data_IF_780929633103
#
_entry.id   IF_780929633103
#
_cell.length_a   1.000
_cell.length_b   1.000
_cell.length_c   1.000
_cell.angle_alpha   90.00
_cell.angle_beta   90.00
_cell.angle_gamma   90.00
#
_symmetry.space_group_name_H-M   'P 1'
#
loop_
_entity.id
_entity.type
_entity.pdbx_description
1 polymer ?
#
# COMPACT_ATOMS: atom_id res chain seq x y z
N UNK A 1 -21.42 -39.87 -37.40
CA UNK A 1 -21.73 -38.49 -36.45
C UNK A 1 -21.94 -38.93 -35.45
N UNK A 2 -21.34 -39.78 -34.36
CA UNK A 2 -21.40 -39.73 -32.57
C UNK A 2 -19.36 -39.34 -32.60
N UNK A 3 -18.74 -39.73 -33.44
CA UNK A 3 -17.39 -39.71 -32.78
C UNK A 3 -16.69 -38.25 -32.72
N UNK A 4 -17.38 -37.62 -33.48
CA UNK A 4 -16.64 -36.18 -33.93
C UNK A 4 -17.00 -34.78 -33.42
N UNK A 5 -18.20 -35.13 -32.45
CA UNK A 5 -19.28 -34.63 -30.89
C UNK A 5 -18.03 -34.68 -29.73
N UNK A 6 -17.61 -35.92 -29.65
CA UNK A 6 -17.16 -36.70 -28.42
C UNK A 6 -15.51 -35.37 -28.05
N UNK A 7 -14.54 -35.55 -29.10
CA UNK A 7 -13.66 -35.03 -29.84
C UNK A 7 -13.57 -33.69 -29.61
N UNK A 8 -14.07 -32.75 -29.48
CA UNK A 8 -14.78 -31.33 -29.84
C UNK A 8 -14.89 -31.14 -28.09
N UNK A 9 -15.81 -31.61 -27.46
CA UNK A 9 -16.19 -31.93 -26.02
C UNK A 9 -14.93 -31.44 -24.99
N UNK A 10 -14.30 -32.52 -25.34
CA UNK A 10 -12.59 -32.95 -24.59
C UNK A 10 -11.96 -32.21 -25.24
N UNK A 11 -11.66 -31.27 -26.40
CA UNK A 11 -10.27 -30.63 -26.79
C UNK A 11 -11.26 -28.83 -25.57
N UNK A 12 -12.27 -28.77 -25.75
CA UNK A 12 -12.37 -27.33 -25.31
C UNK A 12 -12.36 -27.82 -23.33
N UNK A 13 -12.55 -28.99 -23.15
CA UNK A 13 -12.40 -29.13 -21.94
C UNK A 13 -10.91 -29.14 -21.43
N UNK A 14 -9.70 -29.44 -22.05
CA UNK A 14 -8.72 -29.86 -21.63
C UNK A 14 -7.79 -27.77 -21.93
N UNK A 15 -8.44 -26.71 -22.91
CA UNK A 15 -8.00 -25.49 -22.75
C UNK A 15 -8.15 -25.16 -21.80
N UNK A 16 -8.97 -25.31 -20.69
CA UNK A 16 -9.31 -24.53 -19.53
C UNK A 16 -8.49 -24.80 -18.35
N UNK A 17 -7.33 -25.44 -18.52
CA UNK A 17 -6.34 -25.70 -17.48
C UNK A 17 -5.64 -23.95 -18.02
N UNK A 18 -5.47 -23.51 -16.73
CA UNK A 18 -5.39 -22.15 -16.48
C UNK A 18 -3.80 -22.36 -16.58
N UNK A 19 -3.52 -21.40 -18.01
CA UNK A 19 -2.10 -21.11 -17.46
C UNK A 19 -1.77 -20.33 -16.83
N UNK A 20 -1.45 -21.04 -15.42
CA UNK A 20 -0.96 -20.16 -14.11
C UNK A 20 0.76 -20.52 -14.61
N UNK A 21 1.05 -18.98 -14.67
CA UNK A 21 2.57 -19.34 -15.23
C UNK A 21 3.50 -19.81 -13.66
N UNK A 22 4.25 -21.50 -13.93
CA UNK A 22 4.97 -21.73 -13.22
C UNK A 22 6.14 -20.98 -12.62
N UNK A 23 6.46 -19.91 -13.60
CA UNK A 23 7.90 -19.04 -13.50
C UNK A 23 7.35 -17.81 -13.34
N UNK A 24 7.36 -16.96 -12.19
CA UNK A 24 7.14 -15.64 -12.60
C UNK A 24 8.92 -15.19 -12.81
N UNK A 25 7.97 -14.36 -13.79
CA UNK A 25 9.46 -13.19 -14.38
C UNK A 25 9.26 -11.81 -13.87
N UNK A 26 10.00 -10.86 -13.04
CA UNK A 26 9.99 -9.94 -12.88
C UNK A 26 11.47 -9.22 -12.82
N UNK A 27 11.11 -8.22 -14.16
CA UNK A 27 12.14 -7.22 -14.37
C UNK A 27 12.04 -5.96 -13.97
N UNK A 28 12.85 -5.72 -12.70
CA UNK A 28 13.40 -4.32 -12.42
C UNK A 28 14.25 -3.68 -13.52
N UNK A 29 13.21 -2.64 -13.62
CA UNK A 29 14.52 -1.57 -14.87
C UNK A 29 14.85 -0.51 -14.45
N UNK A 30 16.05 -0.15 -14.77
CA UNK A 30 16.61 1.18 -14.23
C UNK A 30 16.00 2.37 -14.85
N UNK A 31 15.31 3.86 -15.03
CA UNK A 31 15.52 4.89 -15.96
C UNK A 31 17.13 5.92 -15.51
N UNK A 32 16.96 7.09 -16.49
CA UNK A 32 17.83 7.59 -15.87
C UNK A 32 18.05 8.39 -14.65
N UNK A 33 17.12 8.57 -13.84
CA UNK A 33 17.27 9.09 -12.71
C UNK A 33 17.88 7.68 -11.68
N UNK A 34 17.71 6.36 -11.76
CA UNK A 34 18.34 5.92 -10.96
C UNK A 34 18.96 5.82 -10.45
N UNK A 35 19.33 5.70 -8.99
CA UNK A 35 20.64 6.24 -8.55
C UNK A 35 21.07 5.09 -8.07
N UNK A 36 23.22 4.74 -7.33
CA UNK A 36 23.27 3.74 -6.46
C UNK A 36 22.65 3.08 -5.35
N UNK A 37 21.70 4.09 -5.06
CA UNK A 37 20.72 4.09 -3.72
C UNK A 37 20.25 2.88 -4.12
N UNK A 38 19.26 3.61 -4.91
CA UNK A 38 18.27 2.25 -5.62
C UNK A 38 18.73 1.14 -5.84
N UNK A 39 20.37 0.82 -6.72
CA UNK A 39 19.96 -0.20 -7.02
C UNK A 39 20.64 -1.32 -5.63
N UNK A 40 20.80 -1.07 -3.99
CA UNK A 40 21.07 -1.30 -3.01
C UNK A 40 20.23 -2.28 -2.33
N UNK A 41 18.62 -1.87 -3.12
CA UNK A 41 17.26 -2.77 -2.65
C UNK A 41 16.68 -3.48 -3.72
N UNK A 42 17.72 -4.01 -4.77
CA UNK A 42 17.23 -4.70 -5.79
C UNK A 42 17.42 -6.15 -5.11
N UNK A 43 18.03 -6.74 -4.24
CA UNK A 43 18.02 -7.80 -3.32
C UNK A 43 16.67 -7.96 -2.58
N UNK A 44 16.00 -7.21 -1.13
CA UNK A 44 14.69 -6.82 -0.71
C UNK A 44 13.70 -7.03 -1.78
N UNK A 45 13.41 -6.31 -2.71
CA UNK A 45 12.73 -6.28 -3.77
C UNK A 45 12.44 -7.74 -4.46
N UNK A 46 13.75 -8.39 -4.54
CA UNK A 46 13.64 -9.96 -5.23
C UNK A 46 13.07 -10.35 -4.48
N UNK A 47 13.50 -10.63 -2.78
CA UNK A 47 13.21 -11.36 -1.89
C UNK A 47 12.02 -11.47 -1.65
N UNK A 48 11.12 -9.98 -1.22
CA UNK A 48 9.76 -9.70 -1.20
C UNK A 48 9.06 -10.02 -2.27
N UNK A 49 9.42 -9.94 -3.47
CA UNK A 49 8.68 -10.36 -4.64
C UNK A 49 8.56 -12.17 -4.93
N UNK A 50 9.58 -12.78 -4.11
CA UNK A 50 9.43 -14.05 -4.29
C UNK A 50 8.75 -14.49 -3.28
N UNK A 51 8.33 -13.94 -1.99
CA UNK A 51 7.73 -14.75 -0.96
C UNK A 51 6.36 -14.00 -1.32
N UNK A 52 5.64 -13.14 -1.87
CA UNK A 52 4.50 -12.67 -2.62
C UNK A 52 4.20 -13.24 -3.89
N UNK A 53 4.96 -13.78 -4.66
CA UNK A 53 4.56 -15.18 -5.74
C UNK A 53 4.31 -16.44 -4.53
N UNK A 54 5.35 -16.91 -3.88
CA UNK A 54 4.94 -17.91 -3.39
C UNK A 54 3.33 -17.67 -2.47
N UNK A 55 2.89 -16.90 -2.09
CA UNK A 55 1.56 -16.85 -1.68
C UNK A 55 0.57 -17.62 -2.74
N UNK A 56 0.69 -17.45 -3.92
CA UNK A 56 -0.61 -17.76 -5.48
C UNK A 56 0.08 -19.33 -5.35
N UNK A 57 1.69 -19.84 -5.59
CA UNK A 57 1.56 -20.81 -5.43
C UNK A 57 2.82 -21.48 -5.11
N UNK A 58 3.12 -22.55 -4.19
CA UNK A 58 3.75 -22.78 -2.87
C UNK A 58 5.22 -22.98 -3.83
N UNK A 59 5.55 -24.25 -5.12
CA UNK A 59 5.64 -24.32 -6.16
C UNK A 59 6.62 -23.02 -6.98
N UNK A 60 5.88 -22.02 -6.88
CA UNK A 60 6.61 -20.82 -7.74
C UNK A 60 8.12 -20.14 -7.88
N UNK A 61 8.77 -20.50 -8.93
CA UNK A 61 10.30 -20.16 -8.89
C UNK A 61 10.01 -18.54 -9.47
N UNK A 62 11.16 -17.57 -8.99
CA UNK A 62 11.20 -15.82 -9.53
C UNK A 62 11.98 -15.59 -10.20
N UNK A 63 12.37 -15.80 -11.33
CA UNK A 63 12.85 -15.30 -12.49
C UNK A 63 13.52 -14.13 -12.16
N UNK A 64 13.70 -13.50 -11.84
CA UNK A 64 14.53 -12.11 -11.51
C UNK A 64 15.52 -11.31 -12.32
N UNK A 65 15.60 -9.97 -12.77
CA UNK A 65 16.44 -9.80 -13.79
C UNK A 65 16.40 -8.21 -13.45
N UNK A 66 17.54 -7.62 -13.81
CA UNK A 66 17.74 -6.36 -13.78
C UNK A 66 18.07 -5.66 -14.38
N UNK A 67 17.39 -4.55 -15.57
CA UNK A 67 18.22 -4.29 -16.91
C UNK A 67 17.93 -2.47 -17.20
N UNK A 68 18.31 -1.80 -18.11
CA UNK A 68 18.12 -0.59 -18.90
C UNK A 68 16.43 -0.59 -19.30
N UNK A 69 15.29 0.27 -18.98
CA UNK A 69 14.29 0.70 -19.59
C UNK A 69 14.34 1.06 -20.75
N UNK A 70 13.97 -0.48 -21.32
CA UNK A 70 13.52 -0.14 -23.32
C UNK A 70 12.50 1.30 -23.26
N UNK A 71 11.97 1.49 -22.57
CA UNK A 71 11.33 2.29 -22.57
C UNK A 71 10.38 2.91 -20.45
N UNK A 72 10.30 3.98 -20.63
CA UNK A 72 10.44 4.34 -18.77
C UNK A 72 8.19 4.00 -18.99
N UNK A 73 8.11 3.53 -18.34
CA UNK A 73 6.70 3.59 -17.76
C UNK A 73 6.15 4.32 -17.05
N UNK A 74 5.13 5.15 -17.04
CA UNK A 74 3.84 5.95 -16.60
C UNK A 74 3.76 5.63 -15.44
N UNK A 75 3.63 4.65 -14.93
CA UNK A 75 3.42 3.47 -13.26
C UNK A 75 4.64 3.31 -13.20
N UNK A 76 4.32 2.70 -11.52
CA UNK A 76 5.64 2.03 -11.47
C UNK A 76 5.95 0.64 -11.63
N UNK A 77 4.92 0.11 -12.61
CA UNK A 77 5.14 -1.27 -13.30
C UNK A 77 4.22 -1.51 -14.02
N UNK A 78 4.30 -2.44 -15.29
CA UNK A 78 3.17 -2.69 -16.36
C UNK A 78 3.64 -4.09 -16.10
N UNK A 79 2.85 -4.87 -17.09
CA UNK A 79 3.25 -6.38 -17.40
C UNK A 79 2.76 -6.96 -18.94
N UNK A 80 3.11 -7.67 -19.16
CA UNK A 80 2.82 -8.05 -20.64
C UNK A 80 2.80 -10.20 -20.36
N UNK A 81 2.93 -10.46 -21.73
CA UNK A 81 2.85 -11.91 -21.59
C UNK A 81 4.45 -12.85 -21.50
N UNK A 82 5.06 -11.77 -20.90
CA UNK A 82 6.73 -11.80 -21.05
C UNK A 82 7.17 -11.83 -19.81
N UNK A 83 6.87 -10.62 -18.98
CA UNK A 83 7.69 -10.17 -17.65
C UNK A 83 6.80 -9.40 -17.50
N UNK A 84 6.79 -9.14 -16.05
CA UNK A 84 6.44 -8.16 -15.27
C UNK A 84 7.34 -7.02 -15.36
N UNK A 85 7.37 -6.31 -15.76
CA UNK A 85 8.60 -4.82 -15.79
C UNK A 85 7.96 -3.87 -14.60
N UNK A 86 8.85 -3.12 -13.56
CA UNK A 86 8.86 -2.64 -12.68
C UNK A 86 9.97 -1.74 -12.96
N UNK A 87 9.68 -0.30 -12.93
CA UNK A 87 10.72 0.47 -12.11
C UNK A 87 11.51 0.27 -11.01
N UNK A 88 12.90 0.85 -11.15
CA UNK A 88 13.97 0.65 -9.72
C UNK A 88 13.64 1.25 -8.97
N UNK A 89 13.63 2.60 -9.16
CA UNK A 89 13.11 3.85 -8.22
C UNK A 89 11.78 4.14 -7.70
N UNK A 90 10.90 3.79 -7.77
CA UNK A 90 9.56 3.59 -7.12
C UNK A 90 9.21 2.59 -6.35
N UNK A 91 9.78 1.18 -6.60
CA UNK A 91 10.02 0.18 -5.97
C UNK A 91 11.47 0.46 -4.71
N UNK A 92 12.36 0.51 -4.93
CA UNK A 92 13.73 1.40 -3.68
C UNK A 92 12.62 2.03 -2.93
N UNK A 93 11.91 3.34 -3.44
CA UNK A 93 11.28 4.13 -2.63
C UNK A 93 10.12 3.99 -1.44
N UNK A 94 9.44 2.78 -2.29
CA UNK A 94 8.38 2.03 -1.22
C UNK A 94 9.04 1.32 -0.17
N UNK A 95 10.06 0.69 -0.12
CA UNK A 95 11.43 -0.22 0.15
C UNK A 95 11.84 0.90 1.76
N UNK A 96 12.46 2.02 1.07
CA UNK A 96 12.56 2.79 1.97
C UNK A 96 12.20 3.04 3.05
N UNK A 97 10.57 3.87 2.53
CA UNK A 97 9.58 4.34 2.94
C UNK A 97 9.08 3.64 4.25
N UNK A 98 8.79 2.17 3.85
CA UNK A 98 8.40 1.29 5.09
C UNK A 98 9.71 0.59 5.75
N UNK A 99 11.00 1.15 5.87
CA UNK A 99 11.91 1.12 7.20
C UNK A 99 11.45 2.26 8.07
N UNK A 100 11.67 3.70 7.93
CA UNK A 100 10.79 4.63 8.40
C UNK A 100 9.88 4.44 9.03
N UNK A 101 8.63 4.02 8.30
CA UNK A 101 7.52 3.53 9.20
C UNK A 101 7.71 2.43 10.10
N UNK A 102 7.90 1.63 9.89
CA UNK A 102 8.38 0.08 10.81
C UNK A 102 9.02 0.39 11.91
N UNK A 103 10.40 1.39 11.53
CA UNK A 103 10.81 1.96 12.81
C UNK A 103 10.29 2.92 13.96
N UNK A 104 9.26 3.78 13.26
CA UNK A 104 8.53 4.68 14.54
C UNK A 104 7.33 3.61 14.88
N UNK A 105 6.34 2.80 14.22
CA UNK A 105 6.04 1.24 14.19
C UNK A 105 6.39 0.66 15.69
N UNK A 106 7.39 0.21 15.60
CA UNK A 106 8.47 -0.62 16.70
C UNK A 106 8.50 0.22 17.85
N UNK A 107 8.98 1.51 17.62
CA UNK A 107 9.20 2.43 18.94
C UNK A 107 7.98 2.28 19.46
N UNK A 108 6.66 2.78 18.89
CA UNK A 108 4.95 2.96 19.78
C UNK A 108 4.91 1.70 20.23
N UNK A 109 5.13 0.51 19.62
CA UNK A 109 4.99 -0.51 20.21
C UNK A 109 4.98 -0.85 21.43
N UNK A 110 7.01 -0.42 21.50
CA UNK A 110 7.69 -1.42 22.31
C UNK A 110 7.61 -0.18 23.69
N UNK A 111 7.42 1.07 23.56
CA UNK A 111 7.36 1.94 24.21
C UNK A 111 6.02 2.02 25.10
N UNK A 112 5.09 1.37 25.04
CA UNK A 112 3.76 1.25 25.45
C UNK A 112 4.12 0.23 26.74
N UNK A 113 3.74 0.09 27.53
CA UNK A 113 3.58 -0.89 28.82
C UNK A 113 1.75 -1.60 28.36
N UNK A 114 0.89 -0.54 28.12
CA UNK A 114 -0.60 -1.03 27.66
C UNK A 114 -0.42 -1.10 25.81
N UNK A 115 0.22 -2.56 25.58
CA UNK A 115 -0.02 -2.53 23.85
C UNK A 115 -1.15 -1.97 23.15
N UNK A 116 -2.19 -2.24 23.82
CA UNK A 116 -3.74 -1.64 23.00
C UNK A 116 -3.59 -0.40 23.04
N UNK A 117 -3.01 -0.04 23.41
CA UNK A 117 -3.33 1.39 23.36
C UNK A 117 -2.58 2.22 22.31
N UNK A 118 -1.79 1.67 21.78
CA UNK A 118 -0.48 2.14 20.14
C UNK A 118 -1.45 2.32 19.00
N UNK A 119 -2.84 1.26 19.28
CA UNK A 119 -3.55 1.28 18.16
C UNK A 119 -4.64 2.49 18.05
N UNK A 120 -4.53 3.45 18.96
CA UNK A 120 -5.13 4.68 19.18
C UNK A 120 -4.19 5.87 19.18
N UNK A 121 -2.79 5.55 18.94
CA UNK A 121 -1.65 6.98 18.81
C UNK A 121 -1.32 6.73 17.38
N UNK A 122 -1.32 8.77 17.42
CA UNK A 122 -0.92 8.87 16.25
C UNK A 122 0.50 8.64 16.37
N UNK A 123 1.34 8.63 15.34
CA UNK A 123 2.54 8.18 14.94
C UNK A 123 2.88 9.99 15.32
N UNK A 124 4.05 9.84 15.52
CA UNK A 124 4.95 11.02 14.84
C UNK A 124 5.68 11.34 13.66
N UNK A 125 5.77 10.22 12.83
CA UNK A 125 5.71 10.36 11.57
C UNK A 125 4.80 10.09 10.81
N UNK A 126 3.92 10.79 9.73
CA UNK A 126 3.41 10.57 8.76
C UNK A 126 4.24 9.54 7.81
N UNK A 127 3.21 9.21 6.94
CA UNK A 127 3.46 8.33 5.43
C UNK A 127 4.55 9.24 4.30
N UNK A 128 3.83 10.73 4.98
CA UNK A 128 4.09 11.89 3.57
C UNK A 128 5.74 12.29 4.07
N UNK A 129 6.19 12.43 5.79
CA UNK A 129 7.30 12.17 6.36
C UNK A 129 8.19 11.46 6.22
N UNK A 130 7.82 9.91 5.92
CA UNK A 130 8.64 8.99 6.20
C UNK A 130 9.00 8.99 4.02
N UNK A 131 7.99 8.91 3.00
CA UNK A 131 8.19 9.07 2.04
C UNK A 131 8.92 10.27 1.61
N UNK A 132 9.01 11.47 2.10
CA UNK A 132 10.47 12.42 1.91
C UNK A 132 11.61 12.19 2.45
N UNK A 133 11.91 11.67 3.85
CA UNK A 133 12.75 11.47 4.52
C UNK A 133 13.31 10.04 3.46
N UNK A 134 12.67 9.23 3.08
CA UNK A 134 13.22 8.06 2.27
C UNK A 134 13.41 8.52 0.97
N UNK A 135 13.04 9.16 0.14
CA UNK A 135 13.46 10.20 -0.96
C UNK A 135 14.68 10.97 -0.97
N UNK A 136 15.07 11.46 0.33
CA UNK A 136 16.16 12.52 0.75
C UNK A 136 17.56 11.70 0.77
N UNK A 137 17.30 10.06 0.69
CA UNK A 137 18.42 9.69 0.86
C UNK A 137 18.95 8.88 0.01
N UNK A 138 18.28 9.38 -1.21
CA UNK A 138 19.27 9.45 -2.95
C UNK A 138 19.93 10.85 -2.91
N UNK A 139 20.36 11.54 -2.51
CA UNK A 139 21.07 12.56 -2.92
C UNK A 139 22.13 12.86 -1.57
N UNK A 140 23.71 12.24 -2.36
CA UNK A 140 24.74 12.82 -1.59
C UNK A 140 24.54 14.50 -1.00
N UNK A 141 24.19 15.17 -1.09
CA UNK A 141 24.07 16.59 -0.17
C UNK A 141 23.33 16.42 0.54
N UNK A 142 23.54 16.19 2.20
CA UNK A 142 22.79 16.15 3.43
C UNK A 142 22.43 17.00 4.04
N UNK A 143 22.37 18.56 3.19
CA UNK A 143 21.54 20.09 3.42
C UNK A 143 19.82 18.85 2.77
N UNK A 144 19.46 18.44 1.80
CA UNK A 144 17.90 17.97 1.55
C UNK A 144 17.43 17.00 2.47
N UNK A 145 18.30 16.02 3.06
CA UNK A 145 18.20 15.48 4.54
C UNK A 145 17.54 16.09 5.59
N UNK A 146 19.03 16.80 6.15
CA UNK A 146 18.67 18.26 7.04
C UNK A 146 17.75 18.86 7.24
N UNK A 147 17.16 19.53 5.68
CA UNK A 147 15.94 20.50 6.27
C UNK A 147 14.73 19.94 5.85
N UNK A 148 14.67 18.45 5.40
CA UNK A 148 13.42 17.88 5.55
C UNK A 148 13.50 17.46 7.08
N UNK A 149 14.23 17.10 7.92
CA UNK A 149 14.04 16.72 9.17
C UNK A 149 14.55 17.83 9.82
N UNK A 150 14.47 18.91 9.95
CA UNK A 150 14.19 20.17 10.45
C UNK A 150 12.43 20.60 10.35
N UNK A 151 12.14 20.83 9.03
CA UNK A 151 10.83 20.99 9.03
C UNK A 151 9.86 19.95 9.94
N UNK A 152 10.05 18.78 9.55
CA UNK A 152 9.53 17.74 10.45
C UNK A 152 9.38 18.01 11.73
N UNK A 153 10.96 17.96 12.17
CA UNK A 153 10.99 18.60 13.47
C UNK A 153 9.86 19.55 13.77
N UNK A 154 10.40 20.74 13.02
CA UNK A 154 9.13 22.13 13.65
C UNK A 154 7.03 21.39 13.39
N UNK A 155 7.08 20.98 12.14
CA UNK A 155 5.51 20.81 12.10
C UNK A 155 5.46 19.71 13.34
N UNK A 156 6.18 18.76 13.36
CA UNK A 156 5.88 17.60 14.15
C UNK A 156 5.49 18.08 16.05
N UNK A 157 6.28 19.00 15.88
CA UNK A 157 7.04 19.23 17.83
C UNK A 157 7.75 18.12 17.78
N UNK A 158 8.62 17.69 17.24
CA UNK A 158 8.99 16.43 17.56
C UNK A 158 10.73 16.67 18.38
N UNK A 159 11.16 16.19 19.03
CA UNK A 159 12.69 16.17 19.31
C UNK A 159 13.57 15.60 18.05
N UNK A 160 14.78 16.72 18.18
CA UNK A 160 15.83 15.83 17.34
C UNK A 160 16.49 14.68 17.85
N UNK A 161 16.58 14.23 19.15
CA UNK A 161 16.54 13.31 19.46
C UNK A 161 15.54 11.78 19.18
N UNK A 162 14.24 12.03 19.23
CA UNK A 162 13.54 11.13 18.57
C UNK A 162 13.38 11.02 17.10
N UNK A 163 13.95 11.71 16.33
CA UNK A 163 14.08 11.29 15.17
C UNK A 163 15.43 10.70 14.67
N UNK A 164 16.43 11.45 15.66
CA UNK A 164 17.71 10.89 15.31
C UNK A 164 17.46 9.03 15.59
N UNK A 165 16.72 8.79 16.45
CA UNK A 165 16.50 7.59 17.39
C UNK A 165 15.53 6.31 16.37
N UNK A 166 14.69 6.97 15.39
CA UNK A 166 14.32 6.69 14.21
C UNK A 166 15.11 6.43 13.26
N UNK A 167 15.98 7.30 12.89
CA UNK A 167 16.93 7.40 11.95
C UNK A 167 17.93 6.00 12.08
N UNK A 168 18.07 6.32 13.32
CA UNK A 168 19.56 4.94 13.65
C UNK A 168 18.96 3.50 13.77
N UNK A 169 17.39 3.03 13.80
CA UNK A 169 16.74 2.13 13.40
C UNK A 169 16.81 2.08 12.34
N UNK A 170 16.17 2.98 11.51
CA UNK A 170 16.09 2.79 9.57
C UNK A 170 17.41 2.54 9.29
N UNK A 171 18.78 2.70 9.79
CA UNK A 171 20.19 2.08 9.30
C UNK A 171 19.92 0.91 9.60
N UNK A 172 20.09 0.82 10.74
CA UNK A 172 19.81 -0.86 11.14
C UNK A 172 19.18 -1.90 10.23
N UNK A 173 17.68 -1.23 10.02
CA UNK A 173 17.10 -2.67 9.30
C UNK A 173 17.29 -2.47 7.87
N UNK A 174 17.85 -1.42 7.29
CA UNK A 174 19.00 -1.44 5.70
C UNK A 174 20.01 -2.20 6.19
N UNK A 175 20.64 -2.20 7.36
CA UNK A 175 21.67 -2.95 7.39
C UNK A 175 21.27 -4.78 7.36
N UNK A 176 20.76 -5.25 8.19
CA UNK A 176 19.67 -6.43 7.87
C UNK A 176 19.68 -7.03 7.10
N UNK A 177 18.83 -5.79 6.16
CA UNK A 177 17.40 -6.60 5.19
C UNK A 177 18.86 -6.77 4.22
N UNK A 178 19.72 -6.21 3.99
CA UNK A 178 20.89 -5.92 2.97
C UNK A 178 22.04 -6.91 3.21
N UNK A 179 21.69 -8.15 3.91
CA UNK A 179 22.54 -8.37 4.87
C UNK A 179 24.14 -8.78 5.12
N UNK A 180 23.59 -7.04 5.60
CA UNK A 180 25.25 -6.32 6.00
C UNK A 180 25.63 -6.96 7.58
N UNK A 181 24.42 -7.21 8.38
CA UNK A 181 24.04 -7.29 9.97
C UNK A 181 23.80 -8.49 9.97
N UNK A 182 24.08 -9.31 11.08
CA UNK A 182 23.66 -10.50 11.34
C UNK A 182 23.05 -10.34 12.37
N UNK A 183 21.49 -11.06 12.28
CA UNK A 183 20.42 -10.18 13.64
C UNK A 183 21.14 -10.30 15.03
N UNK A 184 20.90 -9.25 15.91
CA UNK A 184 20.92 -9.53 17.57
C UNK A 184 19.94 -9.94 17.39
N UNK A 185 19.55 -11.84 17.59
CA UNK A 185 17.99 -11.89 18.57
C UNK A 185 18.15 -11.20 19.73
N UNK A 186 19.03 -10.88 20.59
CA UNK A 186 18.35 -9.74 21.99
C UNK A 186 18.01 -8.27 21.74
N UNK A 187 18.26 -7.92 20.22
CA UNK A 187 17.33 -6.64 20.38
C UNK A 187 15.97 -6.68 19.84
N UNK A 188 15.15 -6.39 20.87
CA UNK A 188 13.47 -6.97 20.75
C UNK A 188 13.48 -5.37 20.01
N UNK A 189 13.70 -4.06 19.87
CA UNK A 189 13.25 -3.18 18.81
C UNK A 189 13.50 -3.43 17.82
N UNK A 190 14.75 -3.68 16.87
CA UNK A 190 15.32 -4.32 15.66
C UNK A 190 14.57 -5.59 15.39
N UNK A 191 14.33 -6.49 16.05
CA UNK A 191 13.55 -7.22 15.66
C UNK A 191 12.01 -7.45 15.09
N UNK A 192 11.31 -6.26 16.16
CA UNK A 192 9.98 -5.86 15.91
C UNK A 192 9.84 -4.70 14.54
N UNK A 193 10.72 -4.25 14.46
CA UNK A 193 11.29 -3.31 13.43
C UNK A 193 11.23 -4.19 12.01
N UNK A 194 11.96 -5.27 12.10
CA UNK A 194 12.56 -5.82 10.47
C UNK A 194 10.66 -6.95 10.90
N UNK A 195 9.68 -7.12 11.67
CA UNK A 195 9.01 -8.01 10.87
C UNK A 195 7.77 -7.06 10.71
N UNK A 196 7.59 -5.92 11.09
CA UNK A 196 6.38 -4.80 11.10
C UNK A 196 7.13 -4.70 9.33
N UNK A 197 8.38 -4.56 9.45
CA UNK A 197 9.12 -4.24 8.01
C UNK A 197 8.62 -4.85 6.96
N UNK A 198 8.57 -6.23 6.72
CA UNK A 198 8.30 -7.40 6.17
C UNK A 198 7.11 -7.82 6.01
N UNK A 199 6.27 -7.55 6.70
CA UNK A 199 4.89 -7.65 6.63
C UNK A 199 4.32 -6.52 5.97
N UNK A 200 4.71 -5.12 6.11
CA UNK A 200 3.78 -3.56 5.14
C UNK A 200 4.59 -4.16 3.85
N UNK A 201 5.99 -4.07 3.66
CA UNK A 201 6.24 -4.81 2.02
C UNK A 201 5.76 -5.96 1.80
N UNK A 202 5.27 -6.86 2.93
CA UNK A 202 4.32 -8.08 1.97
C UNK A 202 3.16 -7.49 1.39
N UNK A 203 2.47 -6.89 2.28
CA UNK A 203 0.98 -6.57 2.14
C UNK A 203 1.17 -5.12 0.41
N UNK A 204 2.15 -4.32 0.33
CA UNK A 204 2.05 -3.14 -0.35
C UNK A 204 2.41 -3.85 -2.06
N UNK A 205 3.40 -5.06 -1.76
CA UNK A 205 4.04 -5.65 -2.88
C UNK A 205 2.74 -6.54 -3.35
N UNK A 206 2.09 -7.27 -2.72
CA UNK A 206 0.81 -8.25 -3.16
C UNK A 206 -0.24 -7.17 -3.62
N UNK A 207 -0.04 -6.47 -3.36
CA UNK A 207 -0.99 -5.48 -4.37
C UNK A 207 -0.73 -5.03 -5.49
N UNK A 208 0.68 -4.59 -5.36
CA UNK A 208 1.21 -4.13 -6.97
C UNK A 208 1.43 -5.33 -7.79
N UNK A 209 1.94 -6.57 -7.24
CA UNK A 209 2.54 -7.69 -8.08
C UNK A 209 1.26 -8.40 -8.24
N UNK A 210 0.13 -7.93 -7.70
CA UNK A 210 -0.97 -8.94 -7.65
C UNK A 210 -1.47 -8.17 -8.82
N UNK A 211 -1.75 -6.88 -8.78
CA UNK A 211 -2.60 -6.13 -9.88
C UNK A 211 -1.67 -6.65 -11.42
N UNK A 212 0.03 -6.71 -11.41
CA UNK A 212 0.44 -6.71 -12.68
C UNK A 212 0.60 -8.20 -13.18
N UNK A 213 0.44 -8.99 -11.86
CA UNK A 213 0.20 -10.53 -12.14
C UNK A 213 -0.94 -11.08 -12.87
N UNK A 214 -2.07 -9.99 -12.97
CA UNK A 214 -3.56 -10.38 -13.80
C UNK A 214 -2.55 -10.26 -15.07
N UNK A 215 -2.05 -9.08 -15.20
CA UNK A 215 -2.05 -8.58 -16.99
C UNK A 215 -0.87 -9.97 -17.55
N UNK A 216 0.27 -10.00 -16.46
CA UNK A 216 1.23 -10.84 -16.88
C UNK A 216 0.63 -12.40 -17.30
N UNK A 217 -0.96 -12.63 -16.47
CA UNK A 217 -1.22 -13.95 -16.98
C UNK A 217 -2.73 -13.93 -17.57
N UNK A 218 -2.29 -12.93 -18.89
CA UNK A 218 -3.03 -13.05 -20.35
C UNK A 218 -4.47 -12.56 -19.47
N UNK A 219 -4.99 -11.59 -18.06
CA UNK A 219 -5.79 -10.79 -17.97
C UNK A 219 -6.68 -11.97 -16.92
N UNK A 220 -6.20 -12.58 -16.58
CA UNK A 220 -6.68 -14.09 -15.53
C UNK A 220 -6.13 -13.67 -14.10
N UNK A 221 -7.11 -13.74 -13.18
CA UNK A 221 -6.30 -13.81 -11.75
C UNK A 221 -6.12 -14.84 -11.14
N UNK A 222 -4.71 -15.54 -11.15
CA UNK A 222 -4.51 -16.61 -10.33
C UNK A 222 -5.50 -17.05 -9.22
N UNK A 223 -5.73 -16.52 -8.14
CA UNK A 223 -6.59 -16.22 -7.32
C UNK A 223 -8.13 -16.00 -7.52
N UNK A 224 -8.75 -17.67 -8.10
CA UNK A 224 -10.45 -17.71 -8.30
C UNK A 224 -10.96 -16.96 -6.85
N UNK A 225 -10.88 -17.77 -5.81
CA UNK A 225 -11.27 -17.09 -4.36
C UNK A 225 -12.12 -15.71 -4.43
N UNK A 226 -13.03 -15.62 -4.07
CA UNK A 226 -13.46 -13.72 -4.32
C UNK A 226 -12.71 -13.34 -2.47
N UNK A 227 -12.09 -12.35 -2.90
CA UNK A 227 -11.55 -11.11 -1.78
C UNK A 227 -12.83 -11.06 -0.84
N UNK A 228 -12.76 -10.44 0.36
CA UNK A 228 -13.10 -10.27 1.20
C UNK A 228 -14.16 -8.98 1.33
N UNK A 229 -13.70 -8.36 0.34
CA UNK A 229 -14.26 -6.75 -0.28
C UNK A 229 -15.31 -7.04 -0.92
N UNK A 230 -15.43 -8.48 -2.16
CA UNK A 230 -16.04 -8.58 -3.03
C UNK A 230 -17.26 -9.53 -1.87
N UNK A 231 -16.95 -10.47 -1.00
CA UNK A 231 -17.45 -11.27 -0.31
C UNK A 231 -18.89 -10.20 0.70
N UNK A 232 -18.38 -9.34 0.82
CA UNK A 232 -19.10 -8.13 1.99
C UNK A 232 -19.47 -6.92 0.74
N UNK A 233 -19.39 -7.43 -0.17
CA UNK A 233 -20.11 -6.08 -1.08
C UNK A 233 -19.38 -4.81 -1.24
N UNK A 234 -18.45 -4.32 -0.63
CA UNK A 234 -18.04 -3.25 -0.06
C UNK A 234 -17.21 -3.23 -1.59
N UNK A 235 -16.60 -3.69 -3.28
CA UNK A 235 -16.22 -3.75 -3.98
C UNK A 235 -17.38 -2.74 -4.89
N UNK A 236 -18.62 -3.15 -5.22
CA UNK A 236 -19.60 -2.98 -5.52
C UNK A 236 -20.32 -1.89 -5.46
N UNK A 237 -19.75 -1.37 -3.98
CA UNK A 237 -20.23 0.07 -3.55
C UNK A 237 -19.29 1.13 -3.70
N UNK A 238 -18.16 0.73 -3.56
CA UNK A 238 -17.47 1.76 -3.92
C UNK A 238 -17.21 1.68 -5.36
N UNK A 239 -17.30 1.03 -5.95
CA UNK A 239 -17.33 1.19 -7.81
C UNK A 239 -18.65 1.83 -8.25
N UNK A 240 -19.68 1.81 -7.57
CA UNK A 240 -20.79 2.59 -7.71
C UNK A 240 -20.73 3.90 -7.20
N UNK A 241 -19.52 5.00 -6.46
CA UNK A 241 -19.61 6.32 -6.20
C UNK A 241 -18.67 6.74 -7.45
N UNK A 242 -18.00 6.21 -8.15
CA UNK A 242 -17.53 6.35 -9.40
C UNK A 242 -18.35 6.59 -10.88
N UNK A 243 -19.20 5.86 -10.89
CA UNK A 243 -20.61 5.99 -11.69
C UNK A 243 -21.20 7.46 -11.98
N UNK A 244 -21.75 7.72 -12.96
CA UNK A 244 -22.87 8.56 -12.97
C UNK A 244 -24.10 8.35 -12.80
N UNK A 245 -24.98 8.46 -11.32
CA UNK A 245 -24.60 9.67 -10.57
C UNK A 245 -24.28 9.79 -9.50
N UNK A 246 -22.64 9.67 -9.33
CA UNK A 246 -22.19 8.55 -8.17
C UNK A 246 -21.68 9.76 -7.12
N UNK A 247 -20.88 9.82 -6.45
CA UNK A 247 -19.56 10.62 -5.87
C UNK A 247 -18.83 10.95 -6.03
N UNK A 248 -18.06 11.07 -7.43
CA UNK A 248 -16.90 11.16 -8.22
C UNK A 248 -17.13 11.70 -10.03
N UNK A 249 -16.56 12.91 -9.86
CA UNK A 249 -16.27 12.83 -11.57
C UNK A 249 -16.22 11.84 -12.36
N UNK A 250 -16.57 11.88 -13.88
CA UNK A 250 -16.50 11.15 -14.76
C UNK A 250 -15.27 11.74 -15.83
N UNK A 251 -14.18 12.30 -14.67
CA UNK A 251 -12.94 12.18 -15.55
C UNK A 251 -11.96 11.10 -15.49
N UNK A 252 -11.98 9.99 -14.85
CA UNK A 252 -11.40 9.02 -15.28
C UNK A 252 -12.15 8.34 -16.28
N UNK A 253 -11.65 7.53 -17.24
CA UNK A 253 -12.59 6.64 -18.13
C UNK A 253 -12.05 5.27 -17.53
N UNK A 254 -13.47 4.48 -16.98
CA UNK A 254 -12.81 3.06 -16.32
C UNK A 254 -12.28 2.47 -17.08
N UNK A 255 -11.18 1.40 -17.17
CA UNK A 255 -11.16 0.46 -17.98
C UNK A 255 -11.35 -0.81 -17.24
N UNK A 256 -12.28 -2.13 -17.33
CA UNK A 256 -12.82 -3.20 -16.82
C UNK A 256 -11.13 -3.52 -17.12
N UNK A 257 -10.07 -4.10 -17.78
CA UNK A 257 -9.42 -4.87 -17.09
C UNK A 257 -8.12 -4.27 -15.85
N UNK A 258 -8.08 -3.28 -16.48
CA UNK A 258 -7.46 -2.41 -14.91
C UNK A 258 -8.36 -2.48 -13.74
N UNK A 259 -9.88 -2.34 -13.65
CA UNK A 259 -10.80 -2.56 -11.99
C UNK A 259 -10.35 -4.44 -12.02
N UNK A 260 -10.32 -4.92 -12.69
CA UNK A 260 -10.25 -6.61 -12.65
C UNK A 260 -8.29 -6.63 -12.18
N UNK A 261 -7.78 -6.15 -12.21
CA UNK A 261 -6.56 -6.00 -11.75
C UNK A 261 -6.18 -5.34 -10.65
N UNK A 262 -6.84 -3.97 -10.64
CA UNK A 262 -6.68 -4.07 -9.00
C UNK A 262 -7.60 -4.92 -7.85
N UNK A 263 -8.78 -5.50 -8.46
CA UNK A 263 -9.46 -6.44 -7.74
C UNK A 263 -9.02 -7.79 -7.78
N UNK A 264 -7.67 -8.60 -8.47
CA UNK A 264 -6.58 -8.97 -8.55
C UNK A 264 -5.30 -8.88 -7.49
N UNK A 265 -5.24 -7.53 -7.39
CA UNK A 265 -4.21 -7.42 -6.22
C UNK A 265 -4.57 -7.00 -4.51
N UNK A 266 -6.43 -6.67 -4.93
CA UNK A 266 -7.17 -7.03 -3.25
C UNK A 266 -7.09 -8.79 -2.89
N UNK A 267 -6.95 -9.61 -3.89
CA UNK A 267 -6.94 -10.74 -3.59
C UNK A 267 -5.70 -10.98 -2.94
N UNK A 268 -4.77 -11.09 -3.82
CA UNK A 268 -3.41 -11.71 -3.48
C UNK A 268 -2.80 -10.86 -2.02
N UNK A 269 -3.63 -9.42 -1.65
CA UNK A 269 -3.27 -9.10 -0.47
C UNK A 269 -4.40 -9.74 0.84
N UNK A 270 -4.96 -10.07 0.38
CA UNK A 270 -6.21 -11.25 0.90
C UNK A 270 -5.40 -12.26 1.23
N UNK A 271 -4.92 -12.68 0.62
CA UNK A 271 -4.37 -14.28 0.88
C UNK A 271 -2.76 -14.08 2.03
N UNK A 272 -2.49 -12.96 1.71
CA UNK A 272 -1.26 -12.54 2.56
C UNK A 272 -1.71 -12.60 3.83
N UNK A 273 -2.43 -11.72 4.11
CA UNK A 273 -3.45 -11.64 5.19
C UNK A 273 -3.30 -12.89 6.28
N UNK A 274 -4.20 -14.30 5.43
CA UNK A 274 -4.28 -15.26 6.13
C UNK A 274 -2.94 -16.55 6.02
N UNK A 275 -1.75 -15.75 5.06
CA UNK A 275 -0.48 -16.40 5.54
C UNK A 275 0.63 -16.06 6.35
N UNK A 276 -0.14 -15.04 6.85
CA UNK A 276 0.66 -14.07 8.05
C UNK A 276 0.96 -14.98 9.15
N UNK A 277 2.13 -15.57 9.43
CA UNK A 277 2.16 -16.68 10.49
C UNK A 277 2.05 -15.91 12.52
N UNK A 278 1.42 -14.32 12.07
CA UNK A 278 1.67 -14.13 13.35
C UNK A 278 0.27 -14.16 14.34
N UNK A 279 -0.21 -15.25 14.39
CA UNK A 279 -1.94 -15.50 15.23
C UNK A 279 -1.80 -15.40 16.88
N UNK A 280 -0.57 -15.18 17.29
CA UNK A 280 -0.49 -14.66 18.71
C UNK A 280 -0.37 -13.73 19.34
N UNK A 281 -0.01 -12.52 18.35
CA UNK A 281 0.43 -11.11 19.09
C UNK A 281 -0.93 -10.39 18.10
N UNK A 282 -1.99 -10.38 18.83
CA UNK A 282 -3.35 -9.45 18.03
C UNK A 282 -3.16 -7.80 18.04
N UNK A 283 -2.43 -7.28 18.71
CA UNK A 283 -2.37 -6.44 18.96
C UNK A 283 -1.20 -5.66 17.54
N UNK A 284 0.25 -6.36 17.61
CA UNK A 284 1.01 -6.44 16.68
C UNK A 284 0.58 -6.29 15.59
N UNK A 285 -0.35 -7.48 15.60
CA UNK A 285 -1.08 -7.72 14.02
C UNK A 285 -1.95 -6.89 13.52
N UNK A 286 -2.79 -5.80 14.22
CA UNK A 286 -3.63 -4.72 14.51
C UNK A 286 -2.92 -3.50 13.74
N UNK A 287 -1.60 -3.34 13.71
CA UNK A 287 -0.91 -2.50 14.13
C UNK A 287 -0.01 -2.12 13.19
N UNK A 288 0.45 -3.38 12.05
CA UNK A 288 0.97 -4.15 11.31
C UNK A 288 0.02 -3.63 10.06
N UNK A 289 -1.20 -4.08 10.32
CA UNK A 289 -2.04 -3.96 9.13
C UNK A 289 -2.33 -2.24 8.84
N UNK A 290 -2.58 -1.41 9.87
CA UNK A 290 -2.98 -0.02 10.13
C UNK A 290 -1.23 0.65 9.54
N UNK A 291 -0.42 0.32 9.73
CA UNK A 291 0.71 0.74 9.17
C UNK A 291 0.70 0.30 7.54
N UNK A 292 0.29 -0.59 7.16
CA UNK A 292 0.63 -1.17 5.76
C UNK A 292 -0.50 -0.11 5.03
N UNK A 293 -1.49 -0.09 5.51
CA UNK A 293 -2.24 1.72 5.10
C UNK A 293 -1.79 2.47 5.06
N UNK A 294 -0.88 3.17 5.72
CA UNK A 294 -0.02 4.28 5.10
C UNK A 294 1.14 3.93 4.38
N UNK A 295 1.59 2.75 3.99
CA UNK A 295 2.37 2.50 3.20
C UNK A 295 2.09 2.02 1.77
N UNK A 296 0.78 2.02 1.84
CA UNK A 296 -0.25 1.80 0.67
C UNK A 296 -0.92 2.99 -0.04
N UNK A 297 -0.58 4.09 0.65
CA UNK A 297 -1.24 5.84 0.14
C UNK A 297 0.36 6.07 -0.48
N UNK A 298 1.49 5.29 -0.63
CA UNK A 298 2.57 5.87 -1.08
C UNK A 298 2.83 5.98 -2.76
N UNK A 299 2.14 4.25 -3.02
CA UNK A 299 1.75 4.09 -4.42
C UNK A 299 0.64 4.14 -4.78
N UNK A 300 -0.37 4.40 -4.17
CA UNK A 300 -2.04 5.02 -4.86
C UNK A 300 -2.30 6.21 -4.68
N UNK A 301 -1.73 6.49 -4.14
CA UNK A 301 -1.89 8.35 -3.72
C UNK A 301 -0.91 9.08 -4.44
N UNK A 302 0.23 8.72 -4.45
CA UNK A 302 1.51 9.38 -4.71
C UNK A 302 1.65 8.54 -6.42
N UNK A 303 1.53 7.60 -6.53
CA UNK A 303 1.93 6.88 -7.80
C UNK A 303 3.53 6.55 -7.60
N UNK A 304 4.02 6.48 -6.75
CA UNK A 304 5.41 6.71 -6.02
C UNK A 304 6.19 7.62 -6.45
N UNK A 305 5.72 8.76 -7.14
CA UNK A 305 6.13 10.02 -7.85
C UNK A 305 6.78 10.66 -6.64
N UNK A 306 7.78 11.13 -6.66
CA UNK A 306 8.61 12.07 -5.81
C UNK A 306 8.94 13.47 -5.96
N UNK A 307 7.44 14.01 -6.67
CA UNK A 307 7.60 15.54 -6.84
C UNK A 307 5.95 15.57 -6.25
N UNK A 308 6.74 16.65 -4.87
CA UNK A 308 5.63 17.01 -4.11
C UNK A 308 5.63 19.27 -4.57
N UNK A 309 3.91 19.16 -4.57
CA UNK A 309 3.39 20.18 -4.60
C UNK A 309 3.64 20.79 -2.96
N UNK A 310 2.91 21.94 -3.16
CA UNK A 310 3.07 22.72 -1.97
C UNK A 310 1.24 22.39 -1.67
N UNK A 311 0.45 21.94 -0.76
CA UNK A 311 -0.58 22.22 -0.78
C UNK A 311 -1.17 23.56 -0.78
N UNK A 312 -2.46 23.70 -0.37
CA UNK A 312 -3.15 24.96 0.31
C UNK A 312 -3.43 25.10 1.69
N UNK A 313 -2.24 24.48 2.38
CA UNK A 313 -1.68 24.43 3.94
C UNK A 313 -0.11 25.01 3.94
N UNK A 314 0.16 25.23 2.52
CA UNK A 314 1.53 25.23 2.97
C UNK A 314 3.02 24.26 3.17
N UNK A 315 1.85 22.88 3.21
CA UNK A 315 2.95 21.53 3.47
C UNK A 315 3.17 21.19 2.25
N UNK A 316 4.23 20.28 1.79
CA UNK A 316 4.35 19.23 0.75
C UNK A 316 3.45 18.28 0.71
N UNK A 317 2.76 18.33 0.20
CA UNK A 317 2.32 17.18 -0.33
C UNK A 317 2.59 16.05 -1.89
N UNK A 318 2.33 15.32 -1.34
CA UNK A 318 2.84 14.08 -3.14
C UNK A 318 1.71 15.09 -4.20
N UNK A 319 2.11 14.99 -5.51
CA UNK A 319 0.88 15.33 -6.28
C UNK A 319 0.03 13.86 -6.70
N UNK A 320 -0.94 13.90 -6.50
CA UNK A 320 -1.49 13.02 -6.89
C UNK A 320 -1.97 12.85 -8.05
N UNK A 321 -1.82 11.37 -8.84
CA UNK A 321 -1.68 11.34 -10.11
C UNK A 321 -2.98 10.69 -10.48
N UNK A 322 -4.15 11.27 -11.10
CA UNK A 322 -5.13 10.25 -11.90
C UNK A 322 -4.32 9.57 -13.23
N UNK A 323 -4.95 8.28 -13.12
CA UNK A 323 -4.65 7.60 -14.35
C UNK A 323 -5.59 7.14 -14.88
N UNK A 324 -5.90 7.55 -15.90
CA UNK A 324 -7.58 6.87 -16.87
C UNK A 324 -7.29 5.42 -17.01
N UNK A 325 -8.19 4.51 -16.82
CA UNK A 325 -8.42 2.87 -16.70
C UNK A 325 -8.86 2.75 -15.95
N UNK A 326 -8.48 3.66 -14.18
CA UNK A 326 -8.49 3.09 -12.22
C UNK A 326 -9.57 3.54 -12.07
N UNK A 327 -9.62 3.15 -10.58
CA UNK A 327 -10.25 3.43 -9.77
C UNK A 327 -10.05 5.04 -9.30
N UNK A 328 -10.61 5.91 -8.69
CA UNK A 328 -9.77 7.20 -7.93
C UNK A 328 -9.22 6.76 -6.61
N UNK A 329 -7.78 6.96 -7.01
CA UNK A 329 -7.09 6.82 -5.12
C UNK A 329 -7.01 6.58 -4.09
N UNK A 330 -8.08 7.66 -4.20
CA UNK A 330 -9.13 7.35 -2.47
C UNK A 330 -10.08 6.41 -2.71
N UNK A 331 -10.49 6.00 -3.48
CA UNK A 331 -11.47 4.68 -3.47
C UNK A 331 -10.66 3.53 -3.48
N UNK A 332 -9.36 3.36 -4.47
CA UNK A 332 -8.34 2.15 -3.88
C UNK A 332 -7.47 1.99 -2.97
N UNK A 333 -7.71 2.73 -2.27
CA UNK A 333 -6.85 2.68 -0.54
C UNK A 333 -8.45 2.74 0.44
N UNK A 334 -9.71 3.23 0.28
CA UNK A 334 -10.14 2.35 0.86
C UNK A 334 -10.69 1.06 0.57
N UNK A 335 -10.44 0.60 -0.50
CA UNK A 335 -10.70 -0.85 -0.64
C UNK A 335 -9.59 -1.58 -0.08
N UNK A 336 -8.77 -0.87 -0.59
CA UNK A 336 -6.91 -1.42 0.72
C UNK A 336 -7.16 -1.80 1.85
N UNK A 337 -7.64 -0.52 2.40
CA UNK A 337 -8.32 -0.56 3.88
C UNK A 337 -8.91 -2.00 4.04
N UNK A 338 -10.37 -1.43 3.15
CA UNK A 338 -11.66 -2.55 3.94
C UNK A 338 -11.02 -3.72 3.58
N UNK A 339 -9.59 -4.66 2.86
CA UNK A 339 -9.31 -5.67 3.17
C UNK A 339 -8.48 -6.06 4.03
N UNK A 340 -7.90 -5.29 4.59
CA UNK A 340 -7.10 -5.39 5.99
C UNK A 340 -8.03 -5.29 7.21
N UNK A 341 -8.89 -4.56 6.94
CA UNK A 341 -9.79 -4.61 7.79
C UNK A 341 -10.42 -5.43 8.17
N UNK A 342 -11.39 -6.09 7.22
CA UNK A 342 -12.38 -7.32 7.21
C UNK A 342 -11.84 -8.34 7.53
N UNK A 343 -10.55 -8.12 7.18
CA UNK A 343 -9.64 -10.20 7.91
C UNK A 343 -8.81 -9.66 9.53
N UNK A 344 -9.37 -8.57 10.23
CA UNK A 344 -9.21 -8.42 11.20
C UNK A 344 -9.87 -8.78 12.35
N UNK A 345 -9.72 -9.73 13.17
CA UNK A 345 -10.97 -10.56 13.73
C UNK A 345 -11.01 -10.07 15.30
N UNK A 346 -9.93 -9.55 15.77
CA UNK A 346 -9.53 -8.77 17.18
C UNK A 346 -10.04 -7.36 17.40
N UNK A 347 -9.44 -6.53 16.33
CA UNK A 347 -9.43 -5.01 16.37
C UNK A 347 -9.49 -4.55 14.97
N UNK A 348 -11.04 -4.83 14.59
CA UNK A 348 -11.38 -4.42 12.93
C UNK A 348 -11.28 -2.61 13.34
N UNK A 349 -11.85 -2.32 14.61
CA UNK A 349 -11.68 -1.13 14.26
C UNK A 349 -10.45 -0.68 14.63
N UNK A 350 -9.72 -0.78 15.05
CA UNK A 350 -8.33 -0.16 14.89
C UNK A 350 -7.46 0.08 13.90
N UNK A 351 -8.14 -1.19 12.21
CA UNK A 351 -7.11 -1.11 11.31
C UNK A 351 -8.27 -0.20 10.20
N UNK A 352 -8.25 0.80 10.48
CA UNK A 352 -8.42 2.13 9.28
C UNK A 352 -7.31 3.16 8.77
N UNK A 353 -8.13 4.09 8.00
CA UNK A 353 -7.09 5.04 7.37
C UNK A 353 -7.84 6.38 8.62
N UNK A 354 -6.12 6.37 8.53
CA UNK A 354 -6.26 7.72 10.18
C UNK A 354 -4.94 8.89 9.40
N UNK A 355 -5.40 9.81 10.53
CA UNK A 355 -4.15 11.28 10.47
C UNK A 355 -4.29 11.59 9.28
N UNK A 356 -2.96 11.83 8.59
CA UNK A 356 -2.36 12.48 7.11
C UNK A 356 -3.28 11.91 6.35
N UNK A 357 -3.32 10.56 6.40
CA UNK A 357 -3.59 9.32 5.28
C UNK A 357 -5.09 10.24 5.42
N UNK A 358 -5.90 10.10 6.29
CA UNK A 358 -7.29 9.73 6.30
C UNK A 358 -7.56 11.69 5.79
N UNK A 359 -6.90 12.74 6.45
CA UNK A 359 -6.98 14.03 5.77
C UNK A 359 -6.95 14.32 4.42
N UNK A 360 -5.55 12.85 3.62
CA UNK A 360 -5.99 13.54 2.30
C UNK A 360 -6.97 12.43 1.50
N UNK A 361 -7.37 11.41 1.86
CA UNK A 361 -8.74 10.93 1.68
C UNK A 361 -9.69 11.72 1.22
N UNK A 362 -10.11 12.41 2.89
CA UNK A 362 -11.32 13.17 2.91
C UNK A 362 -10.95 14.28 2.23
N UNK A 363 -10.09 15.09 2.15
CA UNK A 363 -9.57 16.22 0.90
C UNK A 363 -10.16 16.16 -0.55
N UNK A 364 -9.59 15.02 -0.71
CA UNK A 364 -10.34 14.52 -2.23
C UNK A 364 -11.45 14.11 -2.43
N UNK A 365 -12.27 13.72 -1.29
CA UNK A 365 -13.53 13.32 -1.36
C UNK A 365 -13.86 14.70 -1.54
N UNK A 366 -13.98 15.67 -0.94
CA UNK A 366 -14.50 16.76 -0.50
C UNK A 366 -14.14 17.48 -2.21
N UNK A 367 -13.09 18.14 -2.54
CA UNK A 367 -12.88 18.38 -3.84
C UNK A 367 -13.57 17.71 -4.77
N UNK A 368 -13.78 16.78 -4.46
CA UNK A 368 -14.64 15.80 -5.60
C UNK A 368 -15.84 16.72 -5.79
N UNK A 369 -16.50 16.15 -4.28
CA UNK A 369 -18.04 16.76 -4.69
C UNK A 369 -18.26 18.15 -4.67
N UNK A 370 -16.96 19.40 -4.35
CA UNK A 370 -17.51 20.56 -4.76
C UNK A 370 -17.17 21.07 -6.32
N UNK A 371 -16.61 20.24 -6.85
CA UNK A 371 -16.42 20.44 -8.42
C UNK A 371 -17.63 19.57 -9.24
N UNK A 372 -18.30 18.79 -8.80
CA UNK A 372 -19.31 18.00 -9.30
C UNK A 372 -20.65 18.36 -8.55
N UNK A 373 -21.70 19.06 -8.81
CA UNK A 373 -23.05 19.54 -8.40
C UNK A 373 -23.97 18.66 -8.99
N UNK A 374 -23.69 17.50 -9.57
CA UNK A 374 -25.09 16.63 -10.14
C UNK A 374 -24.36 15.48 -9.35
N UNK A 375 -23.68 14.82 -8.73
CA UNK A 375 -23.73 13.71 -7.16
C UNK A 375 -24.74 13.53 -6.59
N UNK A 376 -24.58 12.63 -6.30
CA UNK A 376 -25.62 11.84 -5.48
C UNK A 376 -26.09 13.06 -3.70
N UNK A 377 -24.40 12.87 -3.32
CA UNK A 377 -23.65 13.78 -2.18
C UNK A 377 -23.50 11.97 -0.86
N UNK A 378 -24.42 10.95 -1.29
CA UNK A 378 -24.27 9.82 -0.76
C UNK A 378 -22.75 9.22 -0.66
N UNK A 379 -22.77 9.10 1.27
CA UNK A 379 -21.41 8.62 1.21
C UNK A 379 -21.82 6.94 1.72
N UNK A 380 -21.21 5.71 1.61
CA UNK A 380 -21.52 4.78 1.39
C UNK A 380 -21.35 4.19 3.06
N UNK A 381 -21.52 3.54 3.86
CA UNK A 381 -21.30 3.16 5.49
C UNK A 381 -20.26 2.48 5.27
N UNK A 382 -19.72 1.79 4.36
CA UNK A 382 -18.68 0.63 3.97
C UNK A 382 -17.65 1.94 3.46
N UNK A 383 -17.67 2.87 3.17
CA UNK A 383 -16.41 4.09 3.51
C UNK A 383 -16.14 4.60 4.65
N UNK A 384 -16.85 5.23 5.27
CA UNK A 384 -17.30 5.73 6.32
C UNK A 384 -16.74 4.30 7.64
N UNK A 385 -17.01 3.43 7.36
CA UNK A 385 -16.15 2.45 8.13
C UNK A 385 -14.50 2.08 8.02
N UNK A 386 -14.40 2.35 6.46
CA UNK A 386 -12.48 2.98 6.64
C UNK A 386 -12.00 4.00 7.38
N UNK A 387 -12.78 5.02 7.75
CA UNK A 387 -12.69 6.29 8.06
C UNK A 387 -12.44 6.50 9.37
N UNK A 388 -12.02 7.35 10.11
CA UNK A 388 -12.16 7.93 11.79
C UNK A 388 -13.68 8.11 11.82
N UNK A 389 -14.17 7.98 13.38
CA UNK A 389 -15.72 8.23 13.60
C UNK A 389 -15.72 9.64 13.83
N UNK A 390 -14.38 10.10 14.18
CA UNK A 390 -14.41 12.01 13.70
C UNK A 390 -14.64 12.67 12.63
N UNK A 391 -14.56 11.70 11.25
CA UNK A 391 -14.63 12.35 10.04
C UNK A 391 -15.77 12.42 9.89
N UNK A 392 -16.83 10.97 9.95
CA UNK A 392 -18.18 11.04 9.96
C UNK A 392 -19.02 12.48 10.71
N UNK A 393 -18.40 12.35 12.12
CA UNK A 393 -19.29 13.60 12.51
C UNK A 393 -18.82 14.83 12.14
N UNK A 394 -17.57 15.01 11.57
CA UNK A 394 -17.26 16.37 10.87
C UNK A 394 -18.11 16.57 9.93
N UNK A 395 -18.44 15.39 9.17
CA UNK A 395 -19.09 15.30 8.17
C UNK A 395 -20.72 15.40 7.69
N UNK A 396 -20.96 15.42 9.08
CA UNK A 396 -22.64 15.50 9.55
C UNK A 396 -22.51 16.97 9.77
N UNK A 397 -21.46 17.24 10.60
CA UNK A 397 -21.78 18.71 12.32
C UNK A 397 -21.14 19.90 10.90
N UNK A 398 -20.29 19.50 9.84
CA UNK A 398 -19.75 20.52 9.61
C UNK A 398 -18.59 21.32 9.46
N UNK A 399 -18.17 20.53 11.10
CA UNK A 399 -16.75 21.30 11.90
C UNK A 399 -15.54 20.03 11.64
N UNK A 400 -14.69 20.45 10.51
CA UNK A 400 -13.39 19.67 10.82
C UNK A 400 -12.15 20.26 11.41
N UNK A 401 -11.73 19.34 12.08
CA UNK A 401 -10.03 19.50 13.23
C UNK A 401 -9.04 17.94 12.79
N UNK A 402 -8.13 18.88 13.66
CA UNK A 402 -7.30 17.35 13.86
C UNK A 402 -7.53 16.35 14.58
N UNK A 403 -8.44 16.33 15.10
CA UNK A 403 -9.25 15.23 15.82
C UNK A 403 -9.75 14.73 15.24
N UNK A 404 -11.19 15.31 14.38
CA UNK A 404 -11.53 13.99 13.27
C UNK A 404 -10.61 13.47 12.65
N UNK A 405 -9.22 13.51 12.48
CA UNK A 405 -9.04 12.27 11.73
C UNK A 405 -8.30 11.21 12.70
N UNK A 406 -8.09 11.55 14.04
CA UNK A 406 -7.51 10.72 14.86
C UNK A 406 -7.80 8.85 14.55
N UNK A 407 -6.77 8.20 14.88
CA UNK A 407 -7.78 6.73 14.90
C UNK A 407 -7.85 6.38 16.08
N UNK A 408 -9.31 6.81 16.54
CA UNK A 408 -9.66 6.76 17.94
C UNK A 408 -10.60 5.56 18.05
N UNK A 409 -9.84 4.27 18.52
CA UNK A 409 -10.57 3.39 18.59
C UNK A 409 -11.26 3.43 19.71
N UNK A 410 -12.85 3.83 19.14
CA UNK A 410 -14.10 3.72 20.52
C UNK A 410 -14.10 3.34 21.56
N UNK A 411 -14.46 3.62 22.80
CA UNK A 411 -14.31 2.78 23.73
C UNK A 411 -15.82 2.19 23.34
N UNK A 412 -15.50 0.77 22.96
CA UNK A 412 -16.36 0.06 22.78
C UNK A 412 -16.52 -0.46 24.04
N UNK A 413 -18.14 0.07 24.33
CA UNK A 413 -18.68 -0.24 25.56
C UNK A 413 -19.12 -1.63 25.39
#
# INVERSE_FOLDING_TARGET
MRLAFFIFFTLTLFSSYTLQAKEWRLAVCYGKNATEIDKKYRKVISDTAARVFAIVDDDAELAFMARGCEKEPDLACYADSSAIYCREEPLALITRASAWLAAEAAFMYLSNDKKVTVLSEAPKLSWVDALLLADAEKYDDDKIFTHRGKSIIARRNLSADDLNAIYSLVVDIYSHVNNVIKPDTKNIILSTAIDIYNEINGYAFSFILGHEGYHFNGNICPITSKSVVETKNVWAEIYKLQLKPGLFDSKVMLDKHELNADLCGFKWMGVQVEKSGRGNEHVLSALIKRVAIDLLATPILAGSLNSFDVNELGEDAPKVKLVDGYLYPQSRLVLASATLNLSEKKHPDAVKICNDTAKAVVTMIQHSVQNHPKTSGYIPDSLLAQLPLGVEKAWNDGAWTDESYLCNVGDSK
#
